data_IF_253328833104
#
_entry.id   IF_253328833104
#
_cell.length_a   1.000
_cell.length_b   1.000
_cell.length_c   1.000
_cell.angle_alpha   90.00
_cell.angle_beta   90.00
_cell.angle_gamma   90.00
#
_symmetry.space_group_name_H-M   'P 1'
#
loop_
_entity.id
_entity.type
_entity.pdbx_description
1 polymer ?
#
# COMPACT_ATOMS: atom_id res chain seq x y z
N UNK A 1 -21.20 13.75 -26.71
CA UNK A 1 -21.19 14.77 -26.06
C UNK A 1 -21.11 13.64 -24.52
N UNK A 2 -20.32 14.29 -24.24
CA UNK A 2 -19.87 13.75 -22.54
C UNK A 2 -20.42 14.44 -21.61
N UNK A 3 -21.17 13.23 -20.62
CA UNK A 3 -21.93 13.74 -19.45
C UNK A 3 -21.03 14.09 -18.33
N UNK A 4 -20.51 15.50 -18.77
CA UNK A 4 -19.24 15.55 -17.28
C UNK A 4 -20.10 15.73 -15.70
N UNK A 5 -19.88 14.56 -15.15
CA UNK A 5 -19.96 14.30 -13.75
C UNK A 5 -19.79 15.27 -12.79
N UNK A 6 -20.15 15.94 -11.81
CA UNK A 6 -19.45 16.67 -11.44
C UNK A 6 -19.89 16.40 -9.72
N UNK A 7 -18.78 16.23 -8.83
CA UNK A 7 -18.79 15.30 -7.70
C UNK A 7 -18.31 16.34 -6.65
N UNK A 8 -19.20 17.04 -5.90
CA UNK A 8 -18.38 18.01 -4.90
C UNK A 8 -17.42 16.74 -3.12
N UNK A 9 -16.84 16.89 -3.23
CA UNK A 9 -16.02 16.43 -1.75
C UNK A 9 -16.58 17.83 -0.32
N UNK A 10 -17.41 17.39 0.10
CA UNK A 10 -17.94 18.41 1.38
C UNK A 10 -17.02 17.21 3.03
N UNK A 11 -17.44 18.28 3.91
CA UNK A 11 -17.04 17.56 5.27
C UNK A 11 -17.67 16.45 5.52
N UNK A 12 -19.17 16.21 5.18
CA UNK A 12 -19.84 15.44 5.99
C UNK A 12 -19.40 14.07 5.06
N UNK A 13 -19.20 13.67 3.57
CA UNK A 13 -18.63 12.95 2.70
C UNK A 13 -17.06 12.40 2.98
N UNK A 14 -16.08 13.49 3.85
CA UNK A 14 -15.15 13.43 4.24
C UNK A 14 -15.24 12.40 5.75
N UNK A 15 -16.19 12.64 6.56
CA UNK A 15 -16.91 11.82 7.98
C UNK A 15 -16.87 10.59 7.50
N UNK A 16 -17.92 10.55 6.37
CA UNK A 16 -17.99 9.01 5.90
C UNK A 16 -16.85 8.36 5.28
N UNK A 17 -16.40 8.34 4.64
CA UNK A 17 -14.94 8.20 4.06
C UNK A 17 -14.33 7.74 5.08
N UNK A 18 -14.07 8.60 6.37
CA UNK A 18 -13.45 8.41 7.69
C UNK A 18 -14.15 7.36 8.22
N UNK A 19 -15.02 7.33 8.52
CA UNK A 19 -15.94 5.63 9.11
C UNK A 19 -15.83 5.04 8.57
N UNK A 20 -15.53 4.76 7.06
CA UNK A 20 -15.41 3.31 6.05
C UNK A 20 -14.14 3.22 6.21
N UNK A 21 -13.17 4.26 6.51
CA UNK A 21 -11.69 3.55 6.32
C UNK A 21 -11.37 2.72 8.27
N UNK A 22 -12.54 3.49 8.95
CA UNK A 22 -12.26 2.94 10.39
C UNK A 22 -12.52 1.27 10.23
N UNK A 23 -14.32 1.21 9.74
CA UNK A 23 -15.00 -0.04 9.60
C UNK A 23 -13.79 -1.12 8.87
N UNK A 24 -13.68 -0.57 7.98
CA UNK A 24 -12.50 -1.37 6.75
C UNK A 24 -11.33 -1.44 7.91
N UNK A 25 -10.62 -0.93 8.48
CA UNK A 25 -9.63 -1.11 9.51
C UNK A 25 -9.99 -2.43 10.57
N UNK A 26 -10.98 -2.12 11.01
CA UNK A 26 -11.44 -3.42 12.17
C UNK A 26 -11.69 -4.33 11.51
N UNK A 27 -12.44 -4.51 9.89
CA UNK A 27 -12.62 -5.70 9.78
C UNK A 27 -11.49 -6.39 8.90
N UNK A 28 -10.40 -6.00 8.44
CA UNK A 28 -9.48 -6.47 8.24
C UNK A 28 -8.79 -6.75 9.40
N UNK A 29 -8.64 -6.28 10.33
CA UNK A 29 -8.20 -7.38 11.75
C UNK A 29 -8.79 -8.12 12.35
N UNK A 30 -10.32 -7.58 12.45
CA UNK A 30 -11.32 -9.19 12.74
C UNK A 30 -10.92 -10.30 11.88
N UNK A 31 -10.96 -10.13 10.65
CA UNK A 31 -11.04 -11.54 9.56
C UNK A 31 -9.56 -11.71 9.26
N UNK A 32 -8.69 -11.20 10.12
CA UNK A 32 -6.87 -11.94 9.14
C UNK A 32 -6.22 -11.66 10.30
N UNK A 33 -6.49 -10.69 11.40
CA UNK A 33 -5.70 -11.13 12.63
C UNK A 33 -5.88 -10.96 13.70
N UNK A 34 -5.54 -12.46 14.49
CA UNK A 34 -6.13 -13.04 15.45
C UNK A 34 -5.28 -12.21 16.93
N UNK A 35 -6.73 -11.84 17.91
CA UNK A 35 -6.36 -11.22 19.80
C UNK A 35 -5.88 -9.86 19.22
N UNK A 36 -5.89 -8.65 18.03
CA UNK A 36 -5.74 -7.75 17.75
C UNK A 36 -6.84 -6.74 18.20
N UNK A 37 -7.75 -6.98 19.22
CA UNK A 37 -8.95 -6.43 19.80
C UNK A 37 -9.09 -6.77 21.45
N UNK A 38 -7.82 -8.08 21.77
CA UNK A 38 -8.46 -8.87 23.25
C UNK A 38 -6.96 -8.08 24.23
N UNK A 39 -7.14 -8.67 25.16
CA UNK A 39 -5.81 -8.24 26.44
C UNK A 39 -5.04 -9.33 26.61
N UNK A 40 -4.09 -9.22 26.99
CA UNK A 40 -3.41 -7.69 27.40
C UNK A 40 -2.99 -6.68 26.35
N UNK A 41 -3.08 -5.41 26.56
CA UNK A 41 -3.07 -4.42 25.20
C UNK A 41 -1.73 -4.23 25.17
N UNK A 42 -0.48 -4.75 25.55
CA UNK A 42 0.73 -4.59 25.42
C UNK A 42 1.66 -5.92 25.11
N UNK A 43 2.12 -6.05 24.34
CA UNK A 43 3.16 -7.51 24.58
C UNK A 43 4.54 -6.98 24.27
N UNK A 44 5.51 -6.94 24.75
CA UNK A 44 6.66 -6.64 24.93
C UNK A 44 7.66 -7.44 23.76
N UNK A 45 7.53 -9.05 23.90
CA UNK A 45 7.83 -9.60 22.52
C UNK A 45 7.49 -9.28 21.23
N UNK A 46 6.39 -9.36 20.83
CA UNK A 46 5.77 -9.08 19.72
C UNK A 46 4.70 -7.12 20.04
N UNK A 47 5.99 -6.21 19.88
CA UNK A 47 5.31 -5.50 20.18
C UNK A 47 4.40 -4.27 18.86
N UNK A 48 4.57 -4.65 18.09
CA UNK A 48 4.13 -4.08 16.37
C UNK A 48 2.47 -5.08 16.69
N UNK A 49 2.50 -6.05 16.79
CA UNK A 49 1.29 -6.97 16.60
C UNK A 49 0.71 -6.76 17.92
N UNK A 50 0.62 -6.02 19.09
CA UNK A 50 0.09 -5.77 20.32
C UNK A 50 -1.15 -4.73 20.19
N UNK A 51 -2.59 -5.10 20.90
CA UNK A 51 -2.75 -4.62 20.61
C UNK A 51 -3.59 -3.13 20.76
N UNK A 52 -2.89 -2.75 22.00
CA UNK A 52 -2.62 -1.35 21.42
C UNK A 52 -2.48 -0.55 20.25
N UNK A 53 -1.60 -1.03 19.23
CA UNK A 53 -1.01 -0.86 18.00
C UNK A 53 -2.66 -0.56 17.03
N UNK A 54 -3.33 -1.51 17.56
CA UNK A 54 -4.74 -1.37 16.74
C UNK A 54 -5.13 -0.18 16.83
N UNK A 55 -5.42 0.27 17.91
CA UNK A 55 -6.11 1.33 18.56
C UNK A 55 -5.80 2.65 18.20
N UNK A 56 -4.01 2.69 18.28
CA UNK A 56 -3.24 4.21 17.62
C UNK A 56 -3.84 4.01 16.79
N UNK A 57 -3.88 3.19 15.58
CA UNK A 57 -4.38 3.08 14.25
C UNK A 57 -5.57 3.25 13.95
N UNK A 58 -6.75 3.31 14.62
CA UNK A 58 -7.52 3.47 14.63
C UNK A 58 -7.96 5.35 14.80
N UNK A 59 -6.98 5.70 16.20
CA UNK A 59 -7.18 7.07 16.35
C UNK A 59 -6.39 7.76 15.51
N UNK A 60 -5.07 7.08 14.53
CA UNK A 60 -4.99 7.91 13.77
C UNK A 60 -5.55 8.27 12.17
N UNK A 61 -6.20 7.05 11.99
CA UNK A 61 -7.38 7.10 10.77
C UNK A 61 -8.37 8.13 11.23
N UNK A 62 -8.84 8.72 12.54
CA UNK A 62 -10.24 9.31 12.99
C UNK A 62 -8.81 11.19 12.84
N UNK A 63 -7.99 10.99 13.03
CA UNK A 63 -7.55 12.58 13.08
C UNK A 63 -7.21 12.66 11.38
N UNK A 64 -6.79 11.85 10.86
CA UNK A 64 -6.37 12.15 9.53
C UNK A 64 -7.23 12.60 8.80
N UNK A 65 -8.69 11.64 9.37
CA UNK A 65 -10.18 12.29 8.70
C UNK A 65 -10.80 13.72 9.31
N UNK A 66 -10.52 13.41 10.09
CA UNK A 66 -10.63 15.12 11.31
C UNK A 66 -10.00 16.12 10.29
N UNK A 67 -8.82 16.11 10.29
CA UNK A 67 -7.34 17.34 9.58
C UNK A 67 -8.19 17.42 8.02
N UNK A 68 -8.63 16.31 6.86
CA UNK A 68 -9.03 16.60 6.23
C UNK A 68 -10.29 17.50 6.06
N UNK A 69 -11.52 17.26 6.75
CA UNK A 69 -12.53 17.55 7.07
C UNK A 69 -12.61 18.99 7.33
N UNK A 70 -11.71 19.36 8.33
CA UNK A 70 -11.36 20.47 8.79
C UNK A 70 -10.67 21.61 7.93
N UNK A 71 -10.11 21.37 7.06
CA UNK A 71 -9.14 22.09 5.94
C UNK A 71 -10.25 22.03 4.07
N UNK A 72 -11.43 21.66 4.81
CA UNK A 72 -12.73 22.04 3.18
C UNK A 72 -13.38 23.16 3.50
N UNK A 73 -13.18 23.78 2.72
CA UNK A 73 -14.01 25.16 2.96
C UNK A 73 -15.57 24.57 2.85
N UNK A 74 -16.43 25.48 3.40
CA UNK A 74 -18.22 25.10 4.19
C UNK A 74 -18.89 24.44 3.43
N UNK A 75 -18.71 25.11 1.74
CA UNK A 75 -19.55 24.57 0.64
C UNK A 75 -19.07 23.34 0.14
N UNK A 76 -17.97 22.75 0.45
CA UNK A 76 -16.80 22.02 -0.63
C UNK A 76 -16.32 22.37 -1.77
N UNK A 77 -15.60 21.41 -1.98
CA UNK A 77 -14.69 21.25 -3.18
C UNK A 77 -15.28 20.45 -4.90
N UNK A 78 -15.84 21.15 -5.56
CA UNK A 78 -16.35 20.49 -6.59
C UNK A 78 -15.30 20.21 -7.63
N UNK A 79 -15.38 18.75 -7.55
CA UNK A 79 -14.31 17.63 -8.57
C UNK A 79 -15.28 17.55 -10.10
N UNK A 80 -14.29 18.20 -11.04
CA UNK A 80 -14.36 17.83 -12.22
C UNK A 80 -13.99 16.16 -12.67
N UNK A 81 -14.88 15.07 -12.52
CA UNK A 81 -14.30 13.46 -12.78
C UNK A 81 -14.94 13.47 -13.78
N UNK A 82 -14.19 13.29 -15.58
CA UNK A 82 -14.34 13.44 -16.37
C UNK A 82 -13.95 14.46 -17.55
N UNK A 83 -13.53 13.92 -19.03
CA UNK A 83 -13.18 14.66 -19.57
C UNK A 83 -12.16 15.15 -20.27
N UNK A 84 -11.07 14.31 -20.43
CA UNK A 84 -9.85 13.85 -20.96
C UNK A 84 -10.30 13.97 -22.60
N UNK A 85 -8.71 14.01 -23.89
CA UNK A 85 -9.70 13.70 -24.99
C UNK A 85 -9.64 12.36 -24.81
N UNK A 86 -10.52 11.72 -25.51
CA UNK A 86 -10.34 10.71 -25.60
C UNK A 86 -10.03 10.46 -27.28
N UNK A 87 -9.11 10.19 -27.65
CA UNK A 87 -8.60 9.92 -28.95
C UNK A 87 -8.97 8.01 -29.43
N UNK A 88 -9.13 7.91 -30.57
CA UNK A 88 -9.54 6.69 -31.29
C UNK A 88 -8.04 5.77 -31.11
N UNK A 89 -9.07 4.60 -30.19
CA UNK A 89 -8.47 3.68 -29.27
C UNK A 89 -8.03 3.21 -28.33
N UNK A 90 -8.36 4.98 -27.54
CA UNK A 90 -8.37 5.26 -26.03
C UNK A 90 -9.85 4.36 -25.45
N UNK A 91 -9.96 3.88 -24.28
CA UNK A 91 -10.66 3.26 -23.11
C UNK A 91 -10.98 4.52 -21.77
N UNK A 92 -12.19 4.99 -21.78
CA UNK A 92 -12.43 5.85 -20.55
C UNK A 92 -12.18 5.05 -19.26
N UNK A 93 -10.94 5.68 -18.50
CA UNK A 93 -11.20 5.33 -17.06
C UNK A 93 -12.78 5.29 -16.37
N UNK A 94 -13.14 3.88 -15.68
CA UNK A 94 -14.45 4.32 -14.98
C UNK A 94 -14.45 5.29 -13.72
N UNK A 95 -15.64 5.87 -13.27
CA UNK A 95 -15.25 6.92 -12.86
C UNK A 95 -14.85 6.59 -11.14
N UNK A 96 -15.23 5.32 -10.54
CA UNK A 96 -14.81 4.93 -9.44
C UNK A 96 -13.03 5.03 -9.07
N UNK A 97 -12.75 4.33 -10.16
CA UNK A 97 -11.43 4.05 -10.47
C UNK A 97 -10.56 5.64 -10.47
N UNK A 98 -10.54 6.39 -11.09
CA UNK A 98 -10.37 7.83 -11.26
C UNK A 98 -10.59 8.17 -9.80
N UNK A 99 -11.68 7.93 -8.88
CA UNK A 99 -11.98 8.35 -7.54
C UNK A 99 -10.54 7.60 -6.69
N UNK A 100 -10.71 6.29 -6.68
CA UNK A 100 -9.96 5.28 -6.01
C UNK A 100 -8.53 5.54 -6.40
N UNK A 101 -7.89 5.99 -7.53
CA UNK A 101 -6.64 5.65 -7.54
C UNK A 101 -6.15 7.13 -7.94
N UNK A 102 -6.86 8.28 -7.81
CA UNK A 102 -6.24 9.18 -8.37
C UNK A 102 -6.93 10.47 -7.54
N UNK A 103 -7.30 10.32 -6.69
CA UNK A 103 -8.02 11.42 -5.69
C UNK A 103 -7.24 11.63 -3.82
N UNK A 104 -7.24 12.69 -4.17
CA UNK A 104 -5.91 12.46 -2.90
C UNK A 104 -6.88 12.80 -1.71
N UNK A 105 -8.32 12.98 -1.85
CA UNK A 105 -9.44 12.93 -0.79
C UNK A 105 -9.81 12.00 -0.28
N UNK A 106 -9.51 10.90 -1.10
CA UNK A 106 -10.19 9.90 -0.68
C UNK A 106 -8.99 8.64 -0.48
N UNK A 107 -7.42 9.20 0.04
CA UNK A 107 -6.50 8.89 0.47
C UNK A 107 -6.36 8.11 2.18
N UNK A 108 -7.34 8.38 2.61
CA UNK A 108 -8.03 7.78 4.09
C UNK A 108 -8.12 6.73 3.91
N UNK A 109 -8.95 6.11 2.35
CA UNK A 109 -9.06 4.79 2.42
C UNK A 109 -7.96 3.92 2.18
N UNK A 110 -6.88 4.21 1.71
CA UNK A 110 -5.62 3.65 1.89
C UNK A 110 -4.74 3.45 3.19
N UNK A 111 -4.75 4.16 4.22
CA UNK A 111 -4.55 3.96 4.93
C UNK A 111 -4.44 2.87 6.13
N UNK A 112 -5.90 2.29 6.54
CA UNK A 112 -6.12 0.76 7.10
C UNK A 112 -5.49 -0.21 6.01
N UNK A 113 -5.38 -0.17 4.61
CA UNK A 113 -4.77 -1.42 4.13
C UNK A 113 -3.18 -1.00 4.16
N UNK A 114 -2.65 -0.19 3.98
CA UNK A 114 -1.80 0.00 4.27
C UNK A 114 -0.82 -0.60 5.41
N UNK A 115 -1.69 -0.05 6.62
CA UNK A 115 -0.84 -0.35 7.91
C UNK A 115 -1.43 -1.51 8.41
N UNK A 116 -2.32 -2.40 7.75
CA UNK A 116 -2.53 -3.58 7.66
C UNK A 116 -1.58 -4.59 7.54
N UNK A 117 -1.13 -4.35 5.63
CA UNK A 117 -0.32 -5.37 5.32
C UNK A 117 1.18 -4.61 5.50
N UNK A 118 1.43 -3.19 5.93
CA UNK A 118 3.04 -3.01 6.11
C UNK A 118 3.33 -3.82 7.50
N UNK A 119 2.32 -3.98 8.61
CA UNK A 119 2.09 -4.76 9.70
C UNK A 119 2.43 -5.91 9.91
N UNK A 120 2.29 -6.88 8.78
CA UNK A 120 2.24 -8.08 8.47
C UNK A 120 3.86 -8.53 7.92
N UNK A 121 4.18 -7.45 7.06
CA UNK A 121 5.54 -7.89 6.60
C UNK A 121 6.18 -7.23 7.48
N UNK A 122 6.81 -6.01 8.42
CA UNK A 122 6.98 -5.70 9.36
C UNK A 122 7.73 -6.84 10.45
N UNK A 123 6.05 -7.86 10.97
CA UNK A 123 6.28 -8.52 11.64
C UNK A 123 7.02 -9.68 11.70
N UNK A 124 6.67 -10.06 10.28
CA UNK A 124 7.27 -11.44 9.62
C UNK A 124 9.15 -11.02 9.58
N UNK A 125 9.34 -9.73 8.88
CA UNK A 125 10.46 -9.70 9.06
C UNK A 125 11.59 -9.07 10.02
N UNK A 126 10.80 -8.45 10.97
CA UNK A 126 11.56 -8.54 12.52
C UNK A 126 11.95 -9.94 12.79
N UNK A 127 10.83 -10.87 12.89
CA UNK A 127 10.94 -12.18 13.32
C UNK A 127 12.23 -12.77 12.82
N UNK A 128 12.48 -12.64 11.28
CA UNK A 128 13.59 -12.85 10.58
C UNK A 128 15.28 -12.21 10.74
N UNK A 129 15.02 -11.60 11.05
CA UNK A 129 16.13 -10.66 11.29
C UNK A 129 16.44 -10.61 12.80
N UNK A 130 15.83 -11.24 13.95
CA UNK A 130 16.42 -11.72 14.98
C UNK A 130 16.74 -12.83 15.21
N UNK A 131 16.16 -13.82 14.09
CA UNK A 131 16.59 -15.53 14.55
C UNK A 131 18.02 -15.71 13.29
N UNK A 132 18.73 -16.33 13.94
CA UNK A 132 19.84 -16.42 13.31
C UNK A 132 20.32 -17.32 12.27
N UNK A 133 19.10 -18.24 12.02
CA UNK A 133 18.83 -19.18 10.82
C UNK A 133 18.35 -18.39 9.65
N UNK A 134 18.33 -17.47 9.76
CA UNK A 134 18.07 -16.54 8.19
C UNK A 134 19.61 -15.29 8.39
N UNK A 135 19.74 -14.71 9.18
CA UNK A 135 20.98 -13.63 9.32
C UNK A 135 22.54 -14.41 9.19
N UNK A 136 22.67 -15.32 9.64
CA UNK A 136 24.11 -16.64 9.80
C UNK A 136 23.89 -17.71 9.06
N UNK A 137 24.07 -17.55 8.16
CA UNK A 137 24.53 -18.83 6.75
C UNK A 137 22.95 -18.86 6.18
N UNK A 138 21.34 -18.77 6.65
CA UNK A 138 20.95 -18.71 5.96
C UNK A 138 19.76 -19.84 5.91
N UNK A 139 20.91 -21.23 7.03
CA UNK A 139 19.73 -22.03 7.17
C UNK A 139 18.21 -22.11 6.97
N UNK A 140 17.77 -21.23 8.26
CA UNK A 140 16.03 -21.10 7.70
C UNK A 140 15.68 -21.49 6.45
N UNK A 141 15.79 -20.46 6.02
CA UNK A 141 16.01 -20.09 4.03
C UNK A 141 16.08 -21.52 3.34
N UNK A 142 17.48 -22.13 3.39
CA UNK A 142 17.94 -23.44 3.23
C UNK A 142 17.07 -24.73 3.34
N UNK A 143 16.80 -24.87 4.43
CA UNK A 143 15.51 -25.41 4.87
C UNK A 143 14.21 -25.63 4.98
N UNK A 144 14.01 -24.25 4.12
CA UNK A 144 13.26 -23.97 3.69
C UNK A 144 12.57 -24.53 2.14
N UNK A 145 13.62 -23.85 1.20
CA UNK A 145 13.80 -24.27 -0.33
C UNK A 145 14.10 -26.12 -0.06
N UNK A 146 14.70 -26.28 0.62
CA UNK A 146 15.12 -28.23 0.20
C UNK A 146 13.56 -28.84 0.80
N UNK A 147 12.61 -28.11 1.52
CA UNK A 147 11.40 -28.56 1.81
C UNK A 147 10.64 -28.34 0.34
N UNK A 148 10.56 -27.23 -0.23
CA UNK A 148 9.79 -26.65 -1.01
C UNK A 148 10.31 -27.80 -2.85
N UNK A 149 11.11 -27.61 -2.61
CA UNK A 149 11.76 -28.65 -3.49
C UNK A 149 11.44 -30.06 -3.72
N UNK A 150 11.42 -30.68 -2.64
CA UNK A 150 10.86 -31.99 -2.94
C UNK A 150 10.29 -32.45 -3.93
N UNK A 151 10.24 -33.46 -4.10
CA UNK A 151 9.64 -34.44 -4.63
C UNK A 151 8.82 -35.36 -3.79
N UNK A 152 7.49 -36.01 -3.23
CA UNK A 152 7.44 -36.91 -2.41
C UNK A 152 6.87 -37.82 -3.44
N UNK A 153 7.33 -39.25 -2.51
CA UNK A 153 6.89 -40.36 -3.03
C UNK A 153 5.14 -40.60 -3.19
N UNK A 154 4.77 -40.05 -3.84
CA UNK A 154 3.00 -40.46 -3.46
C UNK A 154 2.40 -39.30 -3.11
N UNK A 155 2.64 -37.98 -2.87
CA UNK A 155 2.36 -36.78 -2.73
C UNK A 155 2.45 -35.87 -3.59
N UNK A 156 1.33 -34.64 -3.42
CA UNK A 156 1.68 -33.41 -4.43
C UNK A 156 3.12 -32.83 -3.78
N UNK A 157 4.14 -32.81 -5.01
CA UNK A 157 4.97 -31.59 -4.80
C UNK A 157 4.83 -30.29 -4.19
N UNK A 158 5.26 -29.86 -3.35
CA UNK A 158 4.66 -28.20 -2.76
C UNK A 158 4.94 -27.11 -3.67
N UNK A 159 5.75 -27.02 -4.87
CA UNK A 159 5.78 -26.38 -5.83
C UNK A 159 5.29 -27.02 -7.06
N UNK A 160 4.17 -26.77 -7.06
CA UNK A 160 3.38 -27.23 -8.98
C UNK A 160 4.25 -26.86 -9.95
N UNK A 161 4.83 -25.86 -10.27
CA UNK A 161 5.59 -25.55 -11.74
C UNK A 161 7.10 -25.32 -11.43
N UNK A 162 7.16 -26.73 -12.67
CA UNK A 162 9.05 -27.76 -12.58
C UNK A 162 9.61 -26.71 -12.63
N UNK A 163 9.57 -25.27 -13.25
CA UNK A 163 10.48 -23.82 -13.58
C UNK A 163 10.68 -23.81 -12.77
N UNK A 164 9.72 -23.59 -11.93
CA UNK A 164 10.19 -22.76 -10.21
C UNK A 164 10.79 -23.48 -9.73
N UNK A 165 11.00 -24.95 -9.71
CA UNK A 165 10.89 -25.98 -8.70
C UNK A 165 12.78 -25.89 -9.20
N UNK A 166 12.73 -26.28 -10.18
CA UNK A 166 14.21 -26.05 -11.04
C UNK A 166 15.29 -24.52 -10.70
N UNK A 167 14.44 -23.68 -10.52
CA UNK A 167 15.01 -22.03 -9.90
C UNK A 167 15.15 -22.80 -8.75
N UNK A 168 14.54 -23.35 -8.08
CA UNK A 168 14.85 -23.03 -6.56
C UNK A 168 15.79 -24.06 -5.82
N UNK A 169 15.70 -25.15 -6.95
CA UNK A 169 16.54 -26.25 -6.99
C UNK A 169 18.46 -25.33 -7.48
N UNK A 170 18.28 -24.85 -8.46
CA UNK A 170 19.08 -23.86 -9.08
C UNK A 170 20.38 -23.12 -7.81
N UNK A 171 19.19 -22.61 -6.85
CA UNK A 171 19.81 -21.85 -6.49
C UNK A 171 20.25 -22.26 -4.87
N UNK A 172 19.76 -23.45 -4.77
CA UNK A 172 19.81 -24.49 -3.51
C UNK A 172 21.40 -24.94 -4.15
N UNK A 173 21.66 -25.42 -5.28
CA UNK A 173 22.92 -26.27 -5.71
C UNK A 173 24.10 -24.89 -5.37
N UNK A 174 23.56 -23.57 -5.71
CA UNK A 174 24.58 -22.69 -5.86
C UNK A 174 24.84 -21.76 -4.69
N UNK A 175 24.37 -21.98 -3.05
CA UNK A 175 24.10 -22.32 -2.02
C UNK A 175 23.81 -20.72 -1.83
N UNK A 176 22.82 -19.96 -2.88
CA UNK A 176 22.71 -18.54 -2.29
C UNK A 176 21.27 -18.55 -1.39
N UNK A 177 21.05 -19.03 -0.52
CA UNK A 177 20.40 -19.32 0.82
C UNK A 177 21.31 -18.55 2.16
N UNK A 178 22.35 -18.10 1.53
CA UNK A 178 23.61 -17.69 2.85
C UNK A 178 23.39 -16.38 2.64
N UNK A 179 23.46 -15.43 1.73
CA UNK A 179 23.37 -14.37 1.46
C UNK A 179 21.59 -13.87 0.96
N UNK A 180 20.95 -14.60 0.21
CA UNK A 180 19.97 -14.38 0.10
C UNK A 180 18.79 -14.18 1.02
N UNK A 181 19.11 -15.04 2.20
CA UNK A 181 18.00 -15.29 3.41
C UNK A 181 17.92 -14.08 4.14
N UNK A 182 19.23 -13.13 3.92
CA UNK A 182 19.06 -11.57 4.87
C UNK A 182 18.22 -10.48 3.67
N UNK A 183 18.25 -10.96 2.24
CA UNK A 183 17.83 -10.03 1.34
C UNK A 183 16.32 -10.06 1.73
N UNK A 184 16.05 -11.26 1.71
CA UNK A 184 14.60 -11.59 2.18
C UNK A 184 14.07 -10.85 3.31
N UNK A 185 15.23 -11.44 4.00
CA UNK A 185 14.75 -10.61 5.78
C UNK A 185 14.66 -9.02 5.79
N UNK A 186 15.68 -8.77 5.30
CA UNK A 186 15.49 -6.75 5.45
C UNK A 186 14.49 -6.50 4.62
N UNK A 187 14.08 -6.91 3.33
CA UNK A 187 13.31 -6.86 2.35
C UNK A 187 11.92 -6.74 2.99
N UNK A 188 11.50 -7.65 3.93
CA UNK A 188 10.17 -7.72 4.29
C UNK A 188 10.04 -6.45 5.51
N UNK A 189 11.24 -6.38 5.80
CA UNK A 189 11.42 -4.87 7.12
C UNK A 189 11.11 -3.43 6.33
N UNK A 190 11.55 -3.69 5.33
CA UNK A 190 11.56 -1.73 4.16
C UNK A 190 10.40 -2.18 3.56
N UNK A 191 9.68 -3.37 3.64
CA UNK A 191 8.22 -3.17 3.07
C UNK A 191 7.56 -2.68 3.70
N UNK A 192 7.75 -3.25 5.34
CA UNK A 192 6.84 -2.78 6.16
C UNK A 192 7.01 -2.11 6.45
N UNK A 193 7.94 -1.02 6.77
CA UNK A 193 8.20 0.15 7.05
C UNK A 193 7.99 1.11 6.21
N UNK A 194 7.94 0.94 5.13
CA UNK A 194 7.49 2.03 3.81
C UNK A 194 6.09 1.99 3.73
N UNK A 195 5.28 0.66 4.13
CA UNK A 195 3.49 1.19 3.65
C UNK A 195 3.56 1.84 4.99
N UNK A 196 4.02 1.01 6.52
CA UNK A 196 3.64 2.17 7.44
C UNK A 196 3.80 3.69 7.65
N UNK A 197 5.14 3.80 7.24
CA UNK A 197 5.33 5.48 6.83
C UNK A 197 4.86 6.22 5.83
N UNK A 198 4.03 5.50 4.69
CA UNK A 198 3.60 5.82 3.47
C UNK A 198 4.63 6.49 2.64
N UNK A 199 6.12 5.61 2.97
CA UNK A 199 7.57 6.42 1.90
C UNK A 199 7.57 4.75 1.05
N UNK A 200 7.55 5.57 -0.26
CA UNK A 200 7.22 5.05 -1.40
C UNK A 200 6.30 3.94 -1.58
N UNK A 201 5.35 4.03 -1.31
CA UNK A 201 4.62 2.95 -1.06
C UNK A 201 4.05 2.27 -2.26
N UNK A 202 4.10 2.93 -3.40
CA UNK A 202 3.61 1.87 -4.84
C UNK A 202 5.41 1.36 -4.93
N UNK A 203 6.28 1.59 -4.78
CA UNK A 203 7.70 0.75 -4.03
C UNK A 203 7.33 -0.76 -3.63
N UNK A 204 7.21 -0.26 -2.59
CA UNK A 204 7.38 -1.13 -1.18
C UNK A 204 6.32 -1.94 -1.61
N UNK A 205 4.92 -1.82 -2.03
CA UNK A 205 3.58 -2.17 -2.14
C UNK A 205 4.24 -3.32 -3.89
N UNK A 206 5.01 -2.96 -4.51
CA UNK A 206 5.74 -4.09 -5.82
C UNK A 206 6.28 -4.58 -5.36
N UNK A 207 8.26 -4.48 -4.52
CA UNK A 207 8.23 -5.62 -3.49
C UNK A 207 7.29 -6.56 -2.53
N UNK A 208 7.01 -6.11 -1.93
CA UNK A 208 6.05 -6.89 -1.15
C UNK A 208 5.22 -7.95 -2.13
N UNK A 209 4.39 -7.68 -3.16
CA UNK A 209 3.59 -8.42 -4.06
C UNK A 209 4.59 -9.54 -5.06
N UNK A 210 5.86 -8.89 -5.23
CA UNK A 210 6.78 -10.02 -5.42
C UNK A 210 7.53 -10.98 -4.58
N UNK A 211 7.29 -10.38 -3.75
CA UNK A 211 8.17 -11.55 -2.74
C UNK A 211 6.54 -12.37 -2.59
N UNK A 212 5.67 -11.94 -2.33
CA UNK A 212 4.24 -12.59 -1.98
C UNK A 212 4.32 -13.74 -2.76
N UNK A 213 4.27 -13.49 -4.67
CA UNK A 213 3.78 -14.26 -5.11
C UNK A 213 5.18 -15.21 -5.25
N UNK A 214 6.45 -15.19 -4.83
CA UNK A 214 7.76 -16.04 -5.32
C UNK A 214 7.09 -17.07 -3.81
N UNK A 215 6.50 -16.26 -2.71
CA UNK A 215 6.44 -17.57 -1.33
C UNK A 215 5.03 -18.44 -1.82
N UNK A 216 4.56 -17.76 -2.56
CA UNK A 216 3.05 -18.59 -3.52
C UNK A 216 3.50 -20.05 -3.99
N UNK A 217 4.14 -19.42 -4.66
CA UNK A 217 4.47 -20.20 -5.94
C UNK A 217 5.82 -21.62 -5.33
N UNK A 218 6.41 -21.36 -4.01
CA UNK A 218 6.88 -21.88 -3.25
C UNK A 218 6.45 -23.07 -2.37
N UNK A 219 4.70 -23.04 -2.57
CA UNK A 219 3.75 -23.67 -1.67
C UNK A 219 3.27 -23.12 -0.69
N UNK A 220 3.42 -21.67 -0.24
CA UNK A 220 3.54 -21.36 0.97
C UNK A 220 1.73 -20.64 0.74
N UNK A 221 0.46 -21.07 1.74
CA UNK A 221 -0.79 -20.82 1.95
C UNK A 221 -1.20 -19.58 3.03
N UNK A 222 -0.54 -19.71 3.68
CA UNK A 222 -1.97 -19.44 5.65
C UNK A 222 -2.05 -18.06 5.07
N UNK A 223 -1.65 -16.88 4.93
CA UNK A 223 -2.08 -15.93 4.88
C UNK A 223 -2.35 -14.99 3.69
N UNK A 224 -0.75 -15.39 2.60
CA UNK A 224 -0.26 -15.09 1.40
C UNK A 224 -1.17 -14.13 0.23
N UNK A 225 -2.42 -14.63 0.07
CA UNK A 225 -3.40 -14.29 -0.59
C UNK A 225 -3.89 -13.11 -0.43
N UNK A 226 -4.32 -13.06 1.18
CA UNK A 226 -5.07 -11.31 1.26
C UNK A 226 -3.71 -10.84 1.19
N UNK A 227 -2.82 -10.78 1.46
CA UNK A 227 -1.71 -9.64 1.30
C UNK A 227 -1.28 -9.26 0.32
N UNK A 228 -1.31 -10.17 -0.72
CA UNK A 228 -1.11 -10.22 -2.26
C UNK A 228 -2.32 -9.22 -3.23
N UNK A 229 -3.49 -9.60 -2.61
CA UNK A 229 -4.34 -8.88 -3.36
C UNK A 229 -4.46 -7.29 -2.95
N UNK A 230 -4.45 -7.34 -1.98
CA UNK A 230 -4.04 -5.84 -0.92
C UNK A 230 -2.97 -5.18 -1.37
N UNK A 231 -1.83 -5.74 -1.44
CA UNK A 231 -0.64 -5.10 -2.25
C UNK A 231 -0.72 -5.06 -3.33
N UNK A 232 -1.64 -5.75 -4.41
CA UNK A 232 -1.46 -5.19 -5.84
C UNK A 232 -2.75 -4.10 -5.67
N UNK A 233 -3.71 -3.78 -5.19
CA UNK A 233 -4.64 -2.43 -5.33
C UNK A 233 -3.70 -1.31 -4.79
N UNK A 234 -2.87 -1.61 -3.46
CA UNK A 234 -1.45 -0.29 -3.37
C UNK A 234 -0.76 -0.05 -4.58
N UNK A 235 0.27 -0.73 -5.24
CA UNK A 235 0.69 -0.84 -6.30
C UNK A 235 -0.49 0.34 -7.68
N UNK A 236 -1.24 -0.25 -8.09
CA UNK A 236 -1.99 0.54 -8.85
C UNK A 236 -2.71 1.69 -8.04
N UNK A 237 -2.86 2.11 -6.54
CA UNK A 237 -3.25 3.33 -6.04
C UNK A 237 -1.98 4.09 -5.60
N UNK A 238 -0.57 3.73 -5.55
CA UNK A 238 0.23 3.90 -5.47
C UNK A 238 0.41 5.61 -5.41
N UNK A 239 -0.10 6.80 -6.45
CA UNK A 239 -0.46 7.80 -6.82
C UNK A 239 -0.83 8.59 -5.19
N UNK A 240 -1.69 8.05 -4.75
CA UNK A 240 -2.66 8.72 -3.93
C UNK A 240 -2.24 7.66 -2.68
N UNK A 241 -1.92 6.36 -2.27
CA UNK A 241 -2.14 5.61 -1.27
C UNK A 241 -0.90 6.27 -0.13
N UNK A 242 -0.25 6.96 -0.52
CA UNK A 242 0.69 7.51 0.39
C UNK A 242 0.84 9.16 1.01
N UNK A 243 -0.54 9.49 0.13
CA UNK A 243 -0.39 10.86 0.76
C UNK A 243 -0.57 11.28 2.15
N UNK A 244 -1.57 10.43 2.65
CA UNK A 244 -1.25 10.63 4.48
C UNK A 244 0.06 9.95 4.80
N UNK A 245 1.58 10.12 4.66
CA UNK A 245 2.14 9.35 4.87
C UNK A 245 3.69 10.23 4.38
N UNK A 246 4.67 9.86 3.94
CA UNK A 246 5.72 10.77 3.61
C UNK A 246 5.97 10.68 1.92
N UNK A 247 5.46 10.00 1.13
CA UNK A 247 5.27 10.01 -0.36
C UNK A 247 4.61 11.61 -0.90
N UNK A 248 3.65 12.37 0.47
CA UNK A 248 3.32 14.09 0.37
C UNK A 248 4.83 14.86 0.33
N UNK A 249 5.57 14.18 0.52
CA UNK A 249 6.79 15.00 0.25
C UNK A 249 8.28 14.50 -0.48
N UNK A 250 8.59 12.94 -0.29
CA UNK A 250 9.24 12.15 -1.20
C UNK A 250 8.41 12.15 -2.80
N UNK A 251 7.69 11.79 -3.15
CA UNK A 251 7.22 11.83 -4.65
C UNK A 251 7.50 13.43 -5.17
N UNK A 252 7.21 14.74 -4.75
CA UNK A 252 7.84 15.67 -5.30
C UNK A 252 9.09 16.09 -5.48
N UNK A 253 10.02 15.57 -4.42
CA UNK A 253 11.11 15.99 -4.20
C UNK A 253 11.90 14.66 -5.31
N UNK A 254 11.17 13.29 -6.02
CA UNK A 254 11.82 12.70 -6.59
C UNK A 254 11.69 13.09 -8.41
N UNK A 255 10.60 14.22 -8.32
CA UNK A 255 10.66 14.73 -9.87
C UNK A 255 9.25 13.89 -10.21
N UNK A 256 8.12 12.99 -9.55
CA UNK A 256 7.22 12.27 -10.17
C UNK A 256 6.21 13.51 -10.92
N UNK A 257 5.79 13.14 -12.32
CA UNK A 257 5.35 13.89 -13.51
C UNK A 257 4.15 14.60 -13.37
N UNK A 258 3.32 13.71 -11.96
CA UNK A 258 2.44 14.79 -11.35
C UNK A 258 1.97 15.69 -10.60
N UNK A 259 1.22 16.98 -10.96
CA UNK A 259 1.64 17.97 -9.98
C UNK A 259 -0.18 17.72 -8.93
N UNK A 260 -0.16 17.76 -7.40
CA UNK A 260 -1.01 18.41 -6.96
C UNK A 260 -1.71 20.01 -7.04
N UNK A 261 -2.62 19.52 -8.14
CA UNK A 261 -3.07 20.51 -8.08
C UNK A 261 -3.78 21.30 -6.96
N UNK A 262 -2.81 22.48 -6.29
CA UNK A 262 -2.97 22.54 -5.17
C UNK A 262 -3.98 23.06 -4.13
N UNK A 263 -3.85 22.94 -3.04
CA UNK A 263 -4.76 23.40 -2.06
C UNK A 263 -5.30 24.53 -2.13
N UNK A 264 -6.14 25.43 -2.93
CA UNK A 264 -5.98 26.68 -3.20
C UNK A 264 -5.32 27.47 -2.81
N UNK A 265 -4.08 27.32 -3.50
CA UNK A 265 -3.71 28.83 -3.45
C UNK A 265 -4.20 30.04 -4.42
N UNK A 266 -4.84 31.09 -4.25
CA UNK A 266 -5.62 32.30 -4.46
C UNK A 266 -5.04 32.17 -5.87
N UNK A 267 -6.06 32.55 -6.60
CA UNK A 267 -5.54 32.93 -7.67
C UNK A 267 -4.66 34.12 -8.13
N UNK A 268 -3.67 34.49 -8.70
CA UNK A 268 -2.98 35.61 -8.97
C UNK A 268 -3.99 36.38 -9.52
N UNK A 269 -3.81 37.33 -8.82
CA UNK A 269 -5.42 38.67 -9.26
C UNK A 269 -5.07 38.54 -10.81
N UNK A 270 -6.18 38.63 -11.47
CA UNK A 270 -5.83 38.79 -12.99
C UNK A 270 -5.93 40.41 -12.85
N UNK A 271 -4.97 41.25 -13.49
CA UNK A 271 -4.76 42.50 -13.22
C UNK A 271 -5.54 42.67 -14.85
N UNK A 272 -6.67 43.92 -14.66
CA UNK A 272 -7.62 44.21 -15.21
C UNK A 272 -7.25 45.16 -15.79
N UNK A 273 -7.04 45.41 -17.88
CA UNK A 273 -7.21 46.33 -18.26
C UNK A 273 -5.87 46.89 -18.51
N UNK A 274 -5.12 47.18 -19.96
CA UNK A 274 -3.95 47.82 -20.41
C UNK A 274 -4.87 47.70 -21.98
N UNK A 275 -5.32 48.91 -22.13
CA UNK A 275 -6.14 49.38 -23.48
C UNK A 275 -5.64 49.14 -24.31
N UNK A 276 -5.89 48.33 -25.60
CA UNK A 276 -5.16 49.16 -27.09
C UNK A 276 -5.40 50.47 -27.27
N UNK A 277 -4.30 50.44 -27.69
CA UNK A 277 -3.60 51.59 -28.60
C UNK A 277 -3.20 51.25 -30.31
N UNK A 278 -4.30 51.38 -31.66
CA UNK A 278 -3.69 51.11 -32.61
C UNK A 278 -3.04 52.23 -32.72
N UNK A 279 -2.51 52.14 -34.00
CA UNK A 279 -1.59 52.95 -34.84
C UNK A 279 -1.25 52.13 -36.38
N UNK A 280 -1.76 52.62 -37.34
CA UNK A 280 -1.88 52.58 -38.75
C UNK A 280 -0.72 51.84 -39.06
#
# INVERSE_FOLDING_TARGET
MGRRTSFAITREQTWAITAASVVLFVVLNWLFADGMFGMPLWNAEEWISSPIITYVMIALIILAGWRQATSLPAQGITMRLGGGEVTPGQVEDPLIWRLLLGNVFVALFWIPIRFFVGREWLTAGLHKITDPGWMDGGASLQGYWTNAAAIPEGGRAPITYDWFRQFIQYMLDNQWYTWFAKLVAVGEVLIGLGLIFGALVGIAAFFGTLMNFSFMLAGTTSTNPVLFGLAVFLVLAWKVAGYWGLDRYLLPALGTPWHEAGTATAPEAAVPGGLSAGRR
#
